data_IF_612997987034
#
_entry.id   IF_612997987034
#
_cell.length_a   1.000
_cell.length_b   1.000
_cell.length_c   1.000
_cell.angle_alpha   90.00
_cell.angle_beta   90.00
_cell.angle_gamma   90.00
#
_symmetry.space_group_name_H-M   'P 1'
#
loop_
_entity.id
_entity.type
_entity.pdbx_description
1 polymer ?
#
# COMPACT_ATOMS: atom_id res chain seq x y z
N UNK A 1 3.92 5.59 4.23
CA UNK A 1 4.14 4.52 3.22
C UNK A 1 3.38 3.35 2.86
N UNK A 2 2.96 3.52 1.10
CA UNK A 2 2.03 2.48 0.48
C UNK A 2 2.89 1.49 -0.35
N UNK A 3 2.65 0.24 -0.50
CA UNK A 3 3.18 -0.48 -1.87
C UNK A 3 2.35 -1.37 -2.02
N UNK A 4 2.78 -2.21 -3.28
CA UNK A 4 2.07 -3.73 -3.44
C UNK A 4 3.50 -4.78 -3.24
N UNK A 5 2.57 -5.88 -3.23
CA UNK A 5 3.72 -7.00 -3.42
C UNK A 5 3.44 -7.96 -4.57
N UNK A 6 4.23 -8.22 -5.20
CA UNK A 6 4.81 -9.48 -6.41
C UNK A 6 5.05 -10.19 -6.89
N UNK A 7 5.28 -11.32 -6.59
CA UNK A 7 6.44 -12.42 -6.44
C UNK A 7 7.29 -12.15 -5.41
N UNK A 8 7.02 -11.87 -4.20
CA UNK A 8 7.82 -11.90 -3.04
C UNK A 8 8.98 -10.16 -3.66
N UNK A 9 8.39 -9.51 -4.40
CA UNK A 9 9.00 -7.93 -5.01
C UNK A 9 7.97 -7.07 -4.38
N UNK A 10 8.62 -6.03 -3.80
CA UNK A 10 7.79 -5.01 -3.43
C UNK A 10 7.61 -4.37 -4.93
N UNK A 11 6.30 -3.24 -5.24
CA UNK A 11 5.89 -2.79 -6.19
C UNK A 11 5.64 -1.64 -5.99
N UNK A 12 5.26 -0.39 -6.81
CA UNK A 12 4.70 1.03 -6.51
C UNK A 12 5.17 1.45 -5.22
N UNK A 13 6.21 1.83 -4.75
CA UNK A 13 6.40 2.44 -3.42
C UNK A 13 6.28 3.45 -3.53
N UNK A 14 5.42 3.88 -2.28
CA UNK A 14 5.55 5.87 -1.94
C UNK A 14 5.74 5.70 -0.91
N UNK A 15 6.31 7.01 -0.51
CA UNK A 15 6.74 7.90 1.10
C UNK A 15 5.82 8.80 0.82
N UNK A 16 5.29 8.96 1.77
CA UNK A 16 4.20 10.41 1.81
C UNK A 16 3.94 10.88 3.31
N UNK A 17 4.34 12.29 3.93
CA UNK A 17 3.81 12.98 4.40
C UNK A 17 1.98 12.92 5.18
N UNK A 18 2.34 12.82 6.38
CA UNK A 18 1.00 12.83 7.03
C UNK A 18 0.41 11.25 7.07
N UNK A 19 -0.66 11.13 7.74
CA UNK A 19 -1.92 10.04 7.39
C UNK A 19 -2.46 9.62 6.20
N UNK A 20 -2.41 8.25 5.66
CA UNK A 20 -2.86 7.63 4.32
C UNK A 20 -4.40 8.03 4.55
N UNK A 21 -5.31 8.60 3.84
CA UNK A 21 -6.30 9.07 3.16
C UNK A 21 -7.38 8.42 2.23
N UNK A 22 -8.43 8.75 2.29
CA UNK A 22 -8.99 7.92 0.81
C UNK A 22 -8.63 8.96 -0.05
N UNK A 23 -8.20 10.39 0.09
CA UNK A 23 -7.69 11.08 -1.66
C UNK A 23 -6.16 10.37 -1.85
N UNK A 24 -5.44 10.39 -0.65
CA UNK A 24 -3.94 10.03 -0.82
C UNK A 24 -3.85 8.44 -1.64
N UNK A 25 -4.89 7.60 -1.20
CA UNK A 25 -4.43 6.06 -1.66
C UNK A 25 -5.10 6.34 -3.06
N UNK A 26 -6.42 7.28 -3.40
CA UNK A 26 -7.02 7.24 -4.55
C UNK A 26 -5.98 7.28 -5.86
N UNK A 27 -5.61 8.76 -5.44
CA UNK A 27 -4.36 9.34 -5.91
C UNK A 27 -2.99 8.19 -6.28
N UNK A 28 -3.16 7.64 -5.18
CA UNK A 28 -1.74 6.30 -5.59
C UNK A 28 -1.78 5.32 -6.39
N UNK A 29 -3.41 4.90 -6.49
CA UNK A 29 -3.53 4.01 -7.10
C UNK A 29 -3.55 4.73 -8.92
N UNK A 30 -4.26 5.64 -8.97
CA UNK A 30 -4.59 6.05 -10.69
C UNK A 30 -3.00 6.12 -10.70
N UNK A 31 -2.20 7.14 -10.15
CA UNK A 31 -1.12 7.64 -10.46
C UNK A 31 0.58 6.48 -10.72
N UNK A 32 0.55 5.74 -9.56
CA UNK A 32 1.78 4.62 -9.39
C UNK A 32 0.87 3.37 -9.93
N UNK A 33 0.43 2.86 -8.81
CA UNK A 33 -0.01 1.80 -8.81
C UNK A 33 -0.33 0.90 -10.41
N UNK A 34 -1.61 1.67 -10.89
CA UNK A 34 -1.96 1.31 -12.42
C UNK A 34 -0.95 1.39 -12.89
N UNK A 35 0.33 1.39 -13.32
CA UNK A 35 1.30 1.61 -14.43
C UNK A 35 1.92 0.36 -14.27
N UNK A 36 1.93 -0.16 -12.67
CA UNK A 36 2.28 -1.79 -12.50
C UNK A 36 2.07 -2.56 -12.62
N UNK A 37 0.52 -2.40 -13.04
CA UNK A 37 -0.34 -3.69 -12.83
C UNK A 37 0.02 -3.93 -14.36
N UNK A 38 -0.55 -5.66 -15.05
CA UNK A 38 -0.89 -5.91 -16.19
C UNK A 38 -2.20 -6.79 -16.44
N UNK A 39 -2.90 -6.34 -17.48
CA UNK A 39 -4.32 -6.91 -17.54
C UNK A 39 -4.26 -8.20 -17.26
N UNK A 40 -5.17 -9.17 -16.52
CA UNK A 40 -5.61 -10.32 -15.88
C UNK A 40 -5.24 -10.67 -14.60
N UNK A 41 -4.21 -9.87 -13.92
CA UNK A 41 -4.29 -9.97 -12.43
C UNK A 41 -5.29 -9.48 -11.50
N UNK A 42 -5.08 -9.96 -10.62
CA UNK A 42 -6.22 -9.15 -9.24
C UNK A 42 -5.39 -8.92 -8.44
N UNK A 43 -5.28 -7.36 -7.92
CA UNK A 43 -5.35 -6.64 -6.59
C UNK A 43 -5.94 -7.18 -5.86
N UNK A 44 -5.08 -7.77 -4.32
CA UNK A 44 -5.62 -8.17 -3.38
C UNK A 44 -5.40 -7.08 -2.59
N UNK A 45 -6.55 -6.71 -2.13
CA UNK A 45 -6.37 -5.04 -0.99
C UNK A 45 -7.06 -5.50 0.64
N UNK A 46 -6.15 -5.03 1.66
CA UNK A 46 -7.12 -4.90 3.01
C UNK A 46 -8.28 -4.27 2.48
N UNK A 47 -9.37 -5.26 4.00
CA UNK A 47 -10.66 -4.79 3.51
C UNK A 47 -11.14 -3.14 4.92
N UNK A 48 -9.98 -2.34 4.49
CA UNK A 48 -10.62 -1.22 5.01
C UNK A 48 -11.15 -0.21 4.28
N UNK A 49 -12.21 0.68 5.05
CA UNK A 49 -13.20 1.48 4.04
C UNK A 49 -12.79 2.22 3.36
N UNK A 50 -11.57 3.40 3.19
CA UNK A 50 -11.32 4.22 2.46
C UNK A 50 -10.38 3.05 1.00
N UNK A 51 -10.27 1.81 1.56
CA UNK A 51 -9.93 1.00 -0.24
C UNK A 51 -10.99 0.79 -0.44
N UNK A 52 -12.52 0.22 0.00
CA UNK A 52 -13.92 0.44 -0.63
C UNK A 52 -14.60 1.58 -1.26
N UNK A 53 -13.63 1.94 -2.25
CA UNK A 53 -13.86 3.60 -3.27
C UNK A 53 -14.52 3.19 -4.52
N UNK A 54 -15.72 3.45 -5.18
CA UNK A 54 -16.09 2.99 -7.25
C UNK A 54 -15.01 3.41 -7.67
N UNK A 55 -14.43 4.51 -6.98
CA UNK A 55 -12.93 5.18 -8.13
C UNK A 55 -12.07 4.27 -8.35
N UNK A 56 -11.29 3.56 -6.74
CA UNK A 56 -10.52 2.88 -6.65
C UNK A 56 -10.87 1.33 -7.81
N UNK A 57 -11.88 0.81 -7.94
CA UNK A 57 -12.45 -0.58 -8.50
C UNK A 57 -12.37 0.10 -10.06
N UNK A 58 -13.07 0.87 -10.69
CA UNK A 58 -12.62 1.63 -11.92
C UNK A 58 -11.37 2.14 -12.43
N UNK A 59 -10.40 2.59 -11.54
CA UNK A 59 -9.56 2.42 -11.81
C UNK A 59 -8.66 1.33 -12.28
N UNK A 60 -8.78 -0.01 -11.32
CA UNK A 60 -7.77 -0.85 -11.77
C UNK A 60 -8.80 -2.36 -12.84
N UNK A 61 -10.15 -1.88 -12.80
CA UNK A 61 -10.85 -2.67 -13.85
C UNK A 61 -10.01 -1.86 -14.94
N UNK A 62 -10.26 -0.51 -15.26
CA UNK A 62 -9.68 -0.06 -16.71
C UNK A 62 -8.13 -0.40 -16.95
N UNK A 63 -7.55 -1.17 -16.43
CA UNK A 63 -6.07 -1.65 -16.68
C UNK A 63 -6.16 -3.21 -16.94
N UNK A 64 -7.49 -3.70 -16.96
CA UNK A 64 -8.05 -5.08 -17.11
C UNK A 64 -7.75 -5.89 -15.89
N UNK A 65 -7.55 -5.37 -15.11
CA UNK A 65 -7.16 -6.13 -13.26
C UNK A 65 -8.80 -6.23 -12.81
N UNK A 66 -8.46 -6.96 -12.00
CA UNK A 66 -9.89 -7.48 -10.98
C UNK A 66 -9.10 -7.33 -9.55
N UNK A 67 -10.48 -6.46 -8.67
CA UNK A 67 -9.98 -6.33 -7.57
C UNK A 67 -10.46 -7.76 -6.64
N UNK A 68 -10.29 -7.50 -5.06
CA UNK A 68 -10.57 -8.71 -4.03
C UNK A 68 -10.05 -8.33 -3.33
N UNK A 69 -10.76 -7.93 -2.32
CA UNK A 69 -10.71 -7.86 -0.62
C UNK A 69 -10.40 -9.41 0.69
N UNK A 70 -9.57 -8.88 1.03
CA UNK A 70 -9.78 -9.70 2.03
C UNK A 70 -10.39 -10.10 3.06
N UNK A 71 -10.98 -10.60 3.79
CA UNK A 71 -11.71 -10.85 5.05
C UNK A 71 -11.33 -9.98 6.51
N UNK A 72 -12.18 -9.26 7.17
CA UNK A 72 -12.17 -7.94 7.78
C UNK A 72 -11.17 -8.87 8.65
N UNK A 73 -10.28 -8.27 9.59
CA UNK A 73 -9.40 -8.52 10.79
C UNK A 73 -8.19 -9.62 9.92
N UNK A 74 -7.68 -9.66 8.91
CA UNK A 74 -7.34 -10.91 8.69
C UNK A 74 -5.89 -10.27 7.97
N UNK A 75 -5.27 -9.81 8.58
CA UNK A 75 -3.13 -9.27 8.69
C UNK A 75 -2.95 -10.34 7.84
N UNK A 76 -2.75 -11.79 8.85
CA UNK A 76 -2.15 -12.85 8.33
C UNK A 76 -2.40 -13.53 6.92
N UNK A 77 -3.18 -12.89 6.26
CA UNK A 77 -3.23 -13.30 4.92
C UNK A 77 -2.74 -12.05 4.08
N UNK A 78 -2.50 -11.41 4.48
CA UNK A 78 -1.86 -9.72 4.13
C UNK A 78 0.01 -10.07 3.82
N UNK A 79 0.40 -10.57 2.95
CA UNK A 79 1.61 -10.98 2.86
C UNK A 79 3.26 -10.71 3.32
N UNK A 80 3.02 -8.94 2.49
CA UNK A 80 3.48 -7.54 2.87
C UNK A 80 3.98 -6.87 4.02
N UNK A 81 2.71 -7.92 5.27
CA UNK A 81 2.85 -7.37 6.78
C UNK A 81 3.56 -7.73 7.04
N UNK A 82 4.65 -8.70 6.67
CA UNK A 82 5.47 -9.62 6.90
C UNK A 82 7.30 -8.50 6.58
N UNK A 83 7.07 -7.85 5.16
CA UNK A 83 7.95 -6.76 5.08
C UNK A 83 8.28 -5.66 5.57
N UNK A 84 6.75 -5.18 6.06
CA UNK A 84 6.84 -3.81 7.18
C UNK A 84 6.97 -4.69 8.25
N UNK A 85 6.67 -5.58 8.70
CA UNK A 85 7.16 -5.61 10.16
C UNK A 85 8.59 -5.77 10.21
N UNK A 86 9.67 -6.33 9.35
CA UNK A 86 11.06 -6.16 8.97
C UNK A 86 11.55 -4.72 8.95
N UNK A 87 10.90 -3.88 7.85
CA UNK A 87 11.73 -2.64 7.58
C UNK A 87 10.95 -1.60 9.03
N UNK A 88 10.17 -1.85 9.45
CA UNK A 88 9.77 -0.76 11.03
C UNK A 88 10.71 -1.44 12.09
N UNK A 89 11.07 -2.61 12.04
CA UNK A 89 12.04 -3.05 13.13
C UNK A 89 13.42 -2.86 12.83
N UNK A 90 14.29 -2.43 11.50
CA UNK A 90 15.59 -2.27 10.76
C UNK A 90 15.42 -0.72 11.61
N UNK A 91 14.25 -0.40 11.41
CA UNK A 91 14.19 1.45 11.41
C UNK A 91 13.97 2.00 12.71
N UNK A 92 13.49 1.11 13.87
CA UNK A 92 13.25 1.05 15.36
C UNK A 92 15.38 1.31 15.83
N UNK A 93 15.80 0.13 15.31
CA UNK A 93 17.24 0.01 15.87
C UNK A 93 18.09 1.24 15.41
N UNK A 94 17.81 1.97 14.45
CA UNK A 94 18.50 3.23 14.18
C UNK A 94 18.02 4.51 14.57
N UNK A 95 16.49 4.74 14.57
CA UNK A 95 15.88 5.91 15.13
C UNK A 95 16.30 6.43 15.97
N UNK A 96 17.47 5.91 17.37
CA UNK A 96 18.00 6.76 18.45
C UNK A 96 19.30 7.41 17.75
N UNK A 97 19.78 6.88 16.61
CA UNK A 97 20.33 7.76 16.05
C UNK A 97 20.26 8.89 15.17
N UNK A 98 19.44 8.98 15.01
CA UNK A 98 18.42 9.97 13.97
C UNK A 98 18.02 11.52 15.14
N UNK A 99 19.31 12.16 15.24
CA UNK A 99 18.94 13.46 16.43
C UNK A 99 18.35 13.90 15.47
N UNK A 100 16.50 14.06 14.87
CA UNK A 100 15.93 15.53 14.77
C UNK A 100 15.54 16.13 15.46
N UNK A 101 16.77 17.03 15.85
CA UNK A 101 16.65 18.25 16.54
C UNK A 101 15.63 19.30 15.58
N UNK A 102 14.06 19.12 15.41
CA UNK A 102 13.62 20.49 15.06
C UNK A 102 12.47 20.48 16.27
N UNK A 103 12.86 21.49 17.38
CA UNK A 103 11.86 22.52 17.71
C UNK A 103 11.38 22.82 17.36
N UNK A 104 9.97 22.99 17.03
CA UNK A 104 8.89 24.04 16.70
C UNK A 104 9.56 25.38 17.18
#
# INVERSE_FOLDING_TARGET
MIAGLRNNQIIAPVIFEGNCNKEIFTTYVETILTKELHPGQTVIMDNINFHKNNIIRELIESVGCRILFLPTYSPDLNPIEHYWFKIKNEIRKVTGQFKISVWL
#
